data_IF_870879019525
#
_entry.id   IF_870879019525
#
_cell.length_a   1.000
_cell.length_b   1.000
_cell.length_c   1.000
_cell.angle_alpha   90.00
_cell.angle_beta   90.00
_cell.angle_gamma   90.00
#
_symmetry.space_group_name_H-M   'P 1'
#
loop_
_entity.id
_entity.type
_entity.pdbx_description
1 polymer ?
#
# COMPACT_ATOMS: atom_id res chain seq x y z
N UNK A 1 -8.44 12.24 -13.82
CA UNK A 1 -7.14 11.59 -13.54
C UNK A 1 -7.20 10.09 -13.99
N UNK A 2 -7.88 9.38 -13.20
CA UNK A 2 -7.98 7.98 -13.56
C UNK A 2 -8.60 7.31 -14.71
N UNK A 3 -7.68 7.73 -15.58
CA UNK A 3 -7.66 7.19 -16.85
C UNK A 3 -6.78 6.03 -17.25
N UNK A 4 -7.00 5.20 -17.89
CA UNK A 4 -6.36 3.78 -17.82
C UNK A 4 -5.38 4.22 -18.76
N UNK A 5 -5.41 4.77 -19.81
CA UNK A 5 -4.52 4.64 -20.68
C UNK A 5 -4.05 6.23 -20.75
N UNK A 6 -3.17 6.12 -20.61
CA UNK A 6 -1.72 7.37 -19.96
C UNK A 6 -1.74 8.45 -20.91
N UNK A 7 -1.84 8.52 -22.14
CA UNK A 7 -1.73 9.61 -22.88
C UNK A 7 -3.21 10.23 -22.86
N UNK A 8 -4.11 9.52 -22.29
CA UNK A 8 -5.74 10.52 -22.35
C UNK A 8 -5.56 10.84 -21.08
N UNK A 9 -5.04 10.58 -20.41
CA UNK A 9 -4.70 11.11 -18.61
C UNK A 9 -4.42 12.72 -18.97
N UNK A 10 -5.33 14.10 -18.19
CA UNK A 10 -4.63 15.18 -18.02
C UNK A 10 -3.82 15.01 -17.45
N UNK A 11 -2.67 16.09 -18.12
CA UNK A 11 -1.53 16.71 -17.00
C UNK A 11 -1.89 17.15 -15.97
N UNK A 12 -0.72 17.77 -15.06
CA UNK A 12 -1.40 18.61 -14.03
C UNK A 12 -1.19 19.45 -13.91
N UNK A 13 -0.91 20.57 -15.33
CA UNK A 13 -1.33 22.01 -15.63
C UNK A 13 -2.28 21.97 -15.94
N UNK A 14 -3.26 21.05 -17.00
CA UNK A 14 -4.82 21.06 -17.04
C UNK A 14 -5.43 20.77 -16.53
N UNK A 15 -5.01 20.10 -14.85
CA UNK A 15 -5.67 20.04 -14.06
C UNK A 15 -5.95 21.30 -13.27
N UNK A 16 -4.56 22.03 -12.96
CA UNK A 16 -4.71 23.38 -12.06
C UNK A 16 -5.54 24.55 -12.35
N UNK A 17 -6.26 24.34 -14.18
CA UNK A 17 -7.16 25.31 -14.60
C UNK A 17 -8.24 24.42 -14.54
N UNK A 18 -8.55 23.19 -13.87
CA UNK A 18 -9.62 22.79 -13.99
C UNK A 18 -10.92 23.23 -12.91
N UNK A 19 -12.35 23.65 -13.29
CA UNK A 19 -13.32 24.37 -12.35
C UNK A 19 -13.43 23.84 -10.68
N UNK A 20 -13.36 22.47 -10.71
CA UNK A 20 -13.56 21.71 -8.81
C UNK A 20 -12.13 22.22 -8.73
N UNK A 21 -11.13 22.42 -9.03
CA UNK A 21 -10.14 23.28 -8.51
C UNK A 21 -9.58 24.45 -8.50
N UNK A 22 -10.02 25.26 -9.12
CA UNK A 22 -10.09 26.98 -9.27
C UNK A 22 -11.50 27.48 -8.58
N UNK A 23 -12.54 26.51 -8.75
CA UNK A 23 -13.76 27.39 -8.65
C UNK A 23 -13.76 27.50 -7.41
N UNK A 24 -14.71 28.64 -6.73
CA UNK A 24 -15.20 29.10 -5.20
C UNK A 24 -16.29 28.45 -5.52
N UNK A 25 -17.08 27.96 -6.10
CA UNK A 25 -18.04 26.76 -6.11
C UNK A 25 -18.34 25.62 -5.69
N UNK A 26 -17.85 25.40 -4.96
CA UNK A 26 -17.69 23.84 -4.17
C UNK A 26 -18.45 23.51 -3.16
N UNK A 27 -19.10 22.67 -2.99
CA UNK A 27 -20.43 22.10 -2.29
C UNK A 27 -19.92 22.38 -1.08
N UNK A 28 -20.13 22.72 0.30
CA UNK A 28 -19.47 23.10 1.04
C UNK A 28 -20.71 22.27 2.38
N UNK A 29 -21.41 21.31 2.12
CA UNK A 29 -22.09 20.79 2.24
C UNK A 29 -21.50 19.81 3.38
N UNK A 30 -22.01 19.37 4.57
CA UNK A 30 -20.87 18.46 5.64
C UNK A 30 -21.13 17.19 4.74
N UNK A 31 -19.77 16.02 4.54
CA UNK A 31 -19.69 14.90 4.10
C UNK A 31 -19.52 14.24 5.03
N UNK A 32 -20.69 13.77 6.31
CA UNK A 32 -20.86 12.97 6.73
C UNK A 32 -20.76 11.60 6.65
N UNK A 33 -21.36 11.05 5.24
CA UNK A 33 -21.22 9.95 5.31
C UNK A 33 -19.61 9.29 4.61
N UNK A 34 -18.91 10.50 3.80
CA UNK A 34 -17.39 9.89 3.12
C UNK A 34 -17.04 9.89 4.44
N UNK A 35 -17.15 11.16 5.95
CA UNK A 35 -16.24 10.62 7.15
C UNK A 35 -16.32 9.53 7.40
N UNK A 36 -17.87 8.89 7.51
CA UNK A 36 -17.91 7.43 8.03
C UNK A 36 -17.07 6.60 7.56
N UNK A 37 -17.36 6.68 6.02
CA UNK A 37 -16.38 5.54 5.12
C UNK A 37 -15.45 5.90 5.01
N UNK A 38 -14.58 7.07 5.36
CA UNK A 38 -13.01 7.29 5.51
C UNK A 38 -12.51 6.33 6.75
N UNK A 39 -13.29 6.52 7.56
CA UNK A 39 -12.73 5.43 9.13
C UNK A 39 -12.86 3.74 8.73
N UNK A 40 -14.10 3.88 8.25
CA UNK A 40 -13.79 2.19 7.88
C UNK A 40 -12.88 2.03 6.90
N UNK A 41 -12.08 2.93 6.05
CA UNK A 41 -11.17 2.54 4.91
C UNK A 41 -9.89 2.80 6.04
N UNK A 42 -9.64 3.62 6.68
CA UNK A 42 -8.53 3.75 7.38
C UNK A 42 -8.45 1.96 8.50
N UNK A 43 -9.46 1.94 8.61
CA UNK A 43 -9.31 0.45 9.83
C UNK A 43 -8.91 -0.67 9.37
N UNK A 44 -10.13 -1.16 7.92
CA UNK A 44 -9.22 -1.89 6.88
C UNK A 44 -7.96 -1.55 6.04
N UNK A 45 -7.53 -0.84 5.91
CA UNK A 45 -6.05 0.03 5.57
C UNK A 45 -5.50 -0.87 6.46
N UNK A 46 -5.52 -0.27 8.13
CA UNK A 46 -4.59 -0.46 8.92
C UNK A 46 -4.53 -1.80 9.54
N UNK A 47 -5.67 -2.67 9.17
CA UNK A 47 -5.55 -3.99 9.55
C UNK A 47 -5.10 -4.90 8.80
N UNK A 48 -4.68 -4.58 7.11
CA UNK A 48 -4.41 -5.31 6.05
C UNK A 48 -2.31 -5.16 6.62
N UNK A 49 -2.57 -3.79 6.17
CA UNK A 49 -0.77 -3.28 7.21
C UNK A 49 -0.28 -4.45 8.17
N UNK A 50 -0.97 -4.58 9.60
CA UNK A 50 -0.73 -5.35 10.16
C UNK A 50 -0.65 -6.66 10.00
N UNK A 51 -1.83 -7.10 9.12
CA UNK A 51 -1.29 -8.80 8.85
C UNK A 51 -0.26 -8.85 7.70
N UNK A 52 0.15 -8.02 6.91
CA UNK A 52 1.48 -7.99 6.07
C UNK A 52 2.40 -8.42 6.71
N UNK A 53 2.34 -7.40 7.95
CA UNK A 53 3.55 -7.12 8.62
C UNK A 53 3.93 -8.45 9.42
N UNK A 54 2.93 -9.14 10.29
CA UNK A 54 3.24 -10.01 10.30
C UNK A 54 3.45 -11.42 9.49
N UNK A 55 2.68 -11.12 8.68
CA UNK A 55 3.21 -12.57 7.55
C UNK A 55 4.76 -12.41 7.02
N UNK A 56 4.98 -11.20 6.69
CA UNK A 56 6.78 -10.73 6.67
C UNK A 56 7.22 -11.26 7.38
N UNK A 57 7.54 -11.20 8.82
CA UNK A 57 7.98 -11.80 10.00
C UNK A 57 8.35 -12.82 10.24
N UNK A 58 7.29 -13.78 9.91
CA UNK A 58 6.67 -15.26 9.50
C UNK A 58 7.71 -15.60 8.58
N UNK A 59 7.50 -15.01 7.49
CA UNK A 59 8.46 -15.33 5.97
C UNK A 59 10.01 -15.06 6.10
N UNK A 60 10.39 -14.27 7.09
CA UNK A 60 11.61 -13.59 7.20
C UNK A 60 12.25 -14.56 8.23
N UNK A 61 11.53 -15.13 9.09
CA UNK A 61 12.24 -16.11 9.91
C UNK A 61 12.31 -17.69 9.74
N UNK A 62 11.35 -18.21 8.81
CA UNK A 62 11.55 -18.94 8.18
C UNK A 62 12.64 -18.99 7.56
N UNK A 63 13.16 -18.08 6.59
CA UNK A 63 14.19 -18.12 5.62
C UNK A 63 15.23 -17.70 6.29
N UNK A 64 15.10 -17.12 7.51
CA UNK A 64 16.50 -16.98 8.65
C UNK A 64 16.46 -18.53 8.96
N UNK A 65 15.84 -19.01 9.67
CA UNK A 65 16.22 -20.47 10.39
C UNK A 65 16.72 -21.46 9.37
N UNK A 66 16.04 -21.78 7.70
CA UNK A 66 16.50 -22.04 6.90
C UNK A 66 18.10 -21.48 5.97
N UNK A 67 17.89 -20.87 6.51
CA UNK A 67 19.74 -20.53 6.10
C UNK A 67 21.06 -21.07 6.95
N UNK A 68 20.14 -20.99 8.88
CA UNK A 68 20.95 -21.75 9.53
C UNK A 68 21.10 -23.09 9.33
N UNK A 69 20.41 -24.01 8.78
CA UNK A 69 20.29 -25.19 8.62
C UNK A 69 21.16 -25.67 6.77
N UNK A 70 21.50 -24.66 5.81
CA UNK A 70 21.95 -24.96 5.14
C UNK A 70 23.60 -24.15 5.23
N UNK A 71 23.75 -23.50 6.33
CA UNK A 71 25.07 -23.45 6.99
C UNK A 71 25.96 -24.88 7.68
N UNK A 72 24.83 -25.51 8.18
CA UNK A 72 25.18 -26.65 9.12
C UNK A 72 25.47 -27.98 8.11
N UNK A 73 24.80 -28.05 7.15
CA UNK A 73 24.92 -29.19 6.56
C UNK A 73 26.60 -29.02 5.55
N UNK A 74 27.03 -27.57 4.96
CA UNK A 74 27.96 -27.60 4.54
C UNK A 74 29.53 -28.12 4.93
N UNK A 75 29.29 -27.67 6.40
CA UNK A 75 30.24 -28.52 7.26
C UNK A 75 30.48 -29.52 7.57
N UNK A 76 29.00 -30.46 7.70
CA UNK A 76 28.84 -31.88 7.48
C UNK A 76 29.44 -32.75 6.39
N UNK A 77 29.34 -32.04 5.23
CA UNK A 77 29.77 -32.75 3.68
C UNK A 77 31.32 -32.34 3.67
N UNK A 78 31.75 -31.50 4.22
CA UNK A 78 33.57 -31.42 4.21
C UNK A 78 34.32 -31.87 5.47
N UNK A 79 33.74 -32.51 6.47
CA UNK A 79 34.45 -33.46 7.42
C UNK A 79 34.42 -35.02 6.64
N UNK A 80 34.51 -35.90 5.89
CA UNK A 80 34.31 -37.23 5.34
C UNK A 80 35.66 -37.12 4.53
#
# INVERSE_FOLDING_TARGET
>A
MLVVNPKDRASAGELLEHKWITGTDVATVPLTSALTELRRFHARKKFKAAVHSVQATISMNKALSGLGESTRNSNSAASL
#
